data_IF_610451040523
#
_entry.id   IF_610451040523
#
_cell.length_a   1.000
_cell.length_b   1.000
_cell.length_c   1.000
_cell.angle_alpha   90.00
_cell.angle_beta   90.00
_cell.angle_gamma   90.00
#
_symmetry.space_group_name_H-M   'P 1'
#
loop_
_entity.id
_entity.type
_entity.pdbx_description
1 polymer ?
2 non-polymer ?
3 non-polymer ?
4 non-polymer ?
5 non-polymer ?
6 water ?
#
# COMPACT_ATOMS: atom_id res chain seq x y z
N UNK A 12 -3.17 -16.05 -19.12
CA UNK A 12 -1.89 -15.68 -19.73
C UNK A 12 -0.75 -16.57 -19.19
N UNK A 13 0.43 -15.98 -18.95
CA UNK A 13 1.59 -16.75 -18.48
C UNK A 13 1.24 -17.60 -17.27
N UNK A 14 1.59 -18.89 -17.30
CA UNK A 14 1.21 -19.78 -16.19
C UNK A 14 2.34 -19.85 -15.13
N UNK A 15 2.15 -19.12 -14.03
CA UNK A 15 3.21 -19.03 -13.03
C UNK A 15 3.36 -20.38 -12.35
N UNK A 16 2.24 -21.09 -12.25
CA UNK A 16 2.18 -22.38 -11.57
C UNK A 16 2.99 -23.47 -12.30
N UNK A 17 3.07 -23.39 -13.62
CA UNK A 17 3.74 -24.42 -14.42
C UNK A 17 5.21 -24.14 -14.71
N UNK A 18 5.59 -22.86 -14.63
CA UNK A 18 6.95 -22.45 -15.02
C UNK A 18 7.97 -23.18 -14.16
N UNK A 19 8.98 -23.77 -14.79
CA UNK A 19 10.07 -24.43 -14.06
C UNK A 19 11.25 -23.48 -14.02
N UNK A 20 11.16 -22.42 -14.82
CA UNK A 20 12.14 -21.36 -14.67
C UNK A 20 11.52 -19.99 -14.95
N UNK A 21 12.25 -18.95 -14.65
CA UNK A 21 11.81 -17.59 -14.96
C UNK A 21 12.34 -17.22 -16.33
N UNK A 22 11.45 -17.00 -17.31
CA UNK A 22 11.84 -16.60 -18.67
C UNK A 22 12.32 -15.17 -18.73
N UNK A 23 12.99 -14.79 -19.82
CA UNK A 23 13.68 -13.52 -19.82
C UNK A 23 12.69 -12.34 -19.70
N UNK A 24 11.48 -12.54 -20.18
CA UNK A 24 10.42 -11.52 -20.09
C UNK A 24 10.07 -11.14 -18.65
N UNK A 25 10.44 -12.02 -17.73
CA UNK A 25 10.15 -11.88 -16.32
C UNK A 25 11.38 -11.78 -15.49
N UNK A 26 12.53 -11.60 -16.13
CA UNK A 26 13.79 -11.51 -15.39
C UNK A 26 14.29 -10.07 -15.19
N UNK A 27 14.55 -9.68 -13.97
CA UNK A 27 15.00 -8.33 -13.72
C UNK A 27 16.50 -8.35 -13.39
N UNK A 28 17.26 -7.48 -14.04
CA UNK A 28 18.70 -7.34 -13.79
C UNK A 28 19.03 -6.72 -12.43
N UNK A 29 18.27 -5.76 -11.92
CA UNK A 29 18.90 -5.05 -10.80
C UNK A 29 18.81 -5.67 -9.41
N UNK A 30 18.21 -6.86 -9.27
CA UNK A 30 17.47 -7.14 -8.02
C UNK A 30 18.31 -7.17 -6.78
N UNK A 31 19.61 -7.49 -6.92
CA UNK A 31 20.45 -7.56 -5.74
C UNK A 31 21.42 -6.43 -5.72
N UNK A 32 21.15 -5.34 -6.44
CA UNK A 32 22.02 -4.16 -6.31
C UNK A 32 22.25 -3.72 -4.85
N UNK A 33 21.25 -3.86 -3.98
CA UNK A 33 21.40 -3.40 -2.62
C UNK A 33 21.21 -4.57 -1.69
N UNK A 34 21.87 -4.53 -0.54
CA UNK A 34 21.78 -5.63 0.39
C UNK A 34 20.40 -5.65 1.09
N UNK A 35 20.00 -6.81 1.57
CA UNK A 35 18.75 -6.96 2.33
C UNK A 35 19.14 -7.27 3.76
N UNK A 36 18.55 -6.57 4.72
CA UNK A 36 18.89 -6.80 6.12
C UNK A 36 17.65 -7.21 6.84
N UNK A 37 17.79 -7.88 7.98
CA UNK A 37 16.61 -8.33 8.74
C UNK A 37 15.90 -7.18 9.44
N UNK A 38 14.57 -7.15 9.33
CA UNK A 38 13.81 -6.13 10.01
C UNK A 38 12.93 -6.62 11.14
N UNK A 39 13.16 -7.86 11.58
CA UNK A 39 12.60 -8.37 12.85
C UNK A 39 13.05 -7.62 14.09
N UNK A 40 12.53 -7.99 15.25
CA UNK A 40 12.75 -7.20 16.44
C UNK A 40 14.18 -7.16 16.92
N UNK A 41 14.99 -8.13 16.48
CA UNK A 41 16.38 -8.11 16.84
C UNK A 41 17.24 -7.41 15.79
N UNK A 42 16.60 -6.73 14.84
CA UNK A 42 17.33 -6.09 13.74
C UNK A 42 18.02 -4.78 14.01
N UNK A 43 17.96 -4.30 15.26
CA UNK A 43 18.73 -3.14 15.65
C UNK A 43 18.22 -1.82 15.12
N UNK A 44 19.12 -1.03 14.49
CA UNK A 44 18.74 0.20 13.80
C UNK A 44 17.62 -0.10 12.78
N UNK A 45 17.65 -1.32 12.24
CA UNK A 45 16.69 -1.66 11.18
C UNK A 45 15.54 -2.60 11.58
N UNK A 46 15.26 -2.69 12.88
CA UNK A 46 14.03 -3.40 13.25
C UNK A 46 12.88 -2.49 12.81
N UNK A 47 11.98 -3.01 12.01
CA UNK A 47 10.75 -2.23 11.71
C UNK A 47 10.02 -1.84 13.00
N UNK A 48 9.64 -0.57 13.13
CA UNK A 48 8.97 -0.03 14.31
C UNK A 48 7.60 -0.66 14.44
N UNK A 49 7.19 -0.94 15.65
CA UNK A 49 5.84 -1.43 15.89
C UNK A 49 5.03 -0.43 16.65
N UNK A 50 3.80 -0.14 16.22
CA UNK A 50 2.94 0.79 16.92
C UNK A 50 1.69 0.05 17.41
N UNK A 51 1.40 0.13 18.70
CA UNK A 51 0.17 -0.42 19.29
C UNK A 51 -0.77 0.73 19.34
N UNK A 52 -1.84 0.64 18.56
CA UNK A 52 -2.71 1.77 18.35
C UNK A 52 -3.52 2.21 19.58
N UNK A 53 -3.77 1.28 20.47
CA UNK A 53 -4.45 1.61 21.71
C UNK A 53 -3.52 2.06 22.87
N UNK A 54 -2.20 2.08 22.66
CA UNK A 54 -1.27 2.49 23.73
C UNK A 54 -1.26 4.01 23.89
N UNK A 55 -1.09 4.49 25.11
CA UNK A 55 -1.13 5.94 25.31
C UNK A 55 -0.05 6.72 24.61
N UNK A 56 1.05 6.07 24.24
CA UNK A 56 2.11 6.76 23.55
C UNK A 56 2.08 6.49 22.02
N UNK A 57 0.94 6.03 21.50
CA UNK A 57 0.84 5.75 20.05
C UNK A 57 1.26 6.93 19.17
N UNK A 58 0.75 8.14 19.47
CA UNK A 58 1.10 9.33 18.67
C UNK A 58 2.61 9.55 18.53
N UNK A 59 3.31 9.43 19.64
CA UNK A 59 4.79 9.59 19.65
C UNK A 59 5.50 8.52 18.82
N UNK A 60 5.06 7.28 18.95
CA UNK A 60 5.64 6.20 18.15
C UNK A 60 5.34 6.40 16.67
N UNK A 61 4.13 6.86 16.38
CA UNK A 61 3.77 7.12 14.98
C UNK A 61 4.64 8.24 14.44
N UNK A 62 4.90 9.26 15.25
CA UNK A 62 5.75 10.36 14.81
C UNK A 62 7.13 9.90 14.38
N UNK A 63 7.79 9.15 15.26
CA UNK A 63 9.14 8.64 15.02
C UNK A 63 9.15 7.73 13.81
N UNK A 64 8.18 6.83 13.72
CA UNK A 64 8.18 5.89 12.57
C UNK A 64 7.90 6.61 11.27
N UNK A 65 6.95 7.54 11.29
CA UNK A 65 6.58 8.25 10.02
C UNK A 65 7.76 9.12 9.55
N UNK A 66 8.44 9.76 10.50
CA UNK A 66 9.62 10.58 10.17
C UNK A 66 10.82 9.73 9.73
N UNK A 67 11.12 8.65 10.42
CA UNK A 67 12.40 7.98 10.16
C UNK A 67 12.29 6.83 9.15
N UNK A 68 11.09 6.25 9.00
CA UNK A 68 10.89 5.08 8.14
C UNK A 68 9.82 5.28 7.06
N UNK A 69 8.80 6.07 7.38
CA UNK A 69 7.59 6.16 6.49
C UNK A 69 6.69 4.91 6.55
N UNK A 70 6.89 4.10 7.58
CA UNK A 70 6.18 2.81 7.69
C UNK A 70 6.29 2.31 9.13
N UNK A 71 5.39 1.42 9.50
CA UNK A 71 5.51 0.72 10.79
C UNK A 71 4.54 -0.45 10.78
N UNK A 72 4.84 -1.48 11.56
CA UNK A 72 3.82 -2.51 11.89
C UNK A 72 2.78 -1.93 12.84
N UNK A 73 1.52 -2.36 12.67
CA UNK A 73 0.44 -1.79 13.47
C UNK A 73 -0.25 -2.92 14.18
N UNK A 74 -0.22 -2.92 15.51
CA UNK A 74 -0.92 -3.95 16.28
C UNK A 74 -1.96 -3.29 17.16
N UNK A 75 -2.74 -4.11 17.85
CA UNK A 75 -3.72 -3.61 18.80
C UNK A 75 -4.87 -2.86 18.15
N UNK A 76 -5.12 -3.14 16.86
CA UNK A 76 -6.07 -2.35 16.08
C UNK A 76 -7.52 -2.77 16.25
N UNK A 77 -7.76 -3.88 16.91
CA UNK A 77 -9.13 -4.30 17.17
C UNK A 77 -9.87 -5.02 16.02
N UNK A 78 -9.29 -5.10 14.83
CA UNK A 78 -9.94 -5.86 13.75
C UNK A 78 -9.85 -7.36 14.06
N UNK A 79 -11.01 -8.01 14.17
CA UNK A 79 -11.02 -9.40 14.65
C UNK A 79 -10.15 -10.33 13.86
N UNK A 80 -9.33 -11.13 14.53
CA UNK A 80 -8.46 -12.09 13.81
C UNK A 80 -9.22 -13.11 12.94
N UNK A 81 -10.43 -13.47 13.35
CA UNK A 81 -11.23 -14.40 12.56
C UNK A 81 -11.60 -13.75 11.22
N UNK A 82 -11.82 -12.44 11.26
CA UNK A 82 -12.23 -11.71 10.04
C UNK A 82 -11.03 -11.64 9.09
N UNK A 83 -9.87 -11.36 9.67
CA UNK A 83 -8.65 -11.27 8.86
C UNK A 83 -8.34 -12.56 8.16
N UNK A 84 -8.64 -13.68 8.83
CA UNK A 84 -8.36 -14.97 8.20
C UNK A 84 -9.34 -15.26 7.03
N UNK A 85 -10.59 -14.86 7.22
CA UNK A 85 -11.61 -15.00 6.18
C UNK A 85 -11.27 -14.10 4.98
N UNK A 86 -10.79 -12.90 5.27
CA UNK A 86 -10.29 -12.04 4.17
C UNK A 86 -9.19 -12.72 3.38
N UNK A 87 -8.16 -13.22 4.07
CA UNK A 87 -7.10 -13.89 3.33
C UNK A 87 -7.58 -15.12 2.51
N UNK A 88 -8.49 -15.90 3.06
CA UNK A 88 -9.06 -17.01 2.31
C UNK A 88 -9.83 -16.59 1.04
N UNK A 89 -10.67 -15.56 1.16
CA UNK A 89 -11.39 -15.05 0.01
C UNK A 89 -10.45 -14.53 -1.04
N UNK A 90 -9.43 -13.81 -0.62
CA UNK A 90 -8.44 -13.30 -1.55
C UNK A 90 -7.77 -14.47 -2.29
N UNK A 91 -7.27 -15.45 -1.55
CA UNK A 91 -6.73 -16.65 -2.22
C UNK A 91 -7.71 -17.27 -3.19
N UNK A 92 -8.98 -17.29 -2.80
CA UNK A 92 -10.02 -17.88 -3.65
C UNK A 92 -10.13 -17.19 -5.01
N UNK A 93 -10.04 -15.87 -5.03
CA UNK A 93 -10.13 -15.12 -6.28
C UNK A 93 -9.03 -15.59 -7.19
N UNK A 94 -7.82 -15.72 -6.67
CA UNK A 94 -6.72 -16.08 -7.58
C UNK A 94 -6.63 -17.58 -7.93
N UNK A 95 -7.38 -18.42 -7.21
CA UNK A 95 -7.42 -19.83 -7.63
C UNK A 95 -8.44 -20.07 -8.73
N UNK A 96 -9.24 -19.07 -9.05
CA UNK A 96 -10.17 -19.25 -10.17
C UNK A 96 -9.41 -19.54 -11.48
N UNK A 97 -10.07 -20.22 -12.39
CA UNK A 97 -9.44 -20.43 -13.71
C UNK A 97 -9.17 -19.14 -14.46
N UNK A 98 -8.10 -19.16 -15.23
CA UNK A 98 -7.75 -17.98 -16.05
C UNK A 98 -8.93 -17.45 -16.84
N UNK A 99 -9.73 -18.35 -17.39
CA UNK A 99 -10.85 -17.94 -18.23
C UNK A 99 -11.87 -17.06 -17.47
N UNK A 100 -12.09 -17.39 -16.21
CA UNK A 100 -13.01 -16.59 -15.38
C UNK A 100 -12.43 -15.28 -14.94
N UNK A 101 -11.16 -15.29 -14.57
CA UNK A 101 -10.48 -14.05 -14.20
C UNK A 101 -10.51 -13.05 -15.27
N UNK A 102 -10.24 -13.48 -16.51
CA UNK A 102 -10.20 -12.55 -17.66
C UNK A 102 -11.54 -11.93 -17.96
N UNK A 103 -12.61 -12.53 -17.45
CA UNK A 103 -13.90 -11.94 -17.60
C UNK A 103 -13.98 -10.63 -16.83
N UNK A 104 -13.12 -10.47 -15.81
CA UNK A 104 -13.15 -9.26 -15.02
C UNK A 104 -11.90 -8.41 -15.29
N UNK A 105 -11.29 -8.60 -16.47
CA UNK A 105 -10.04 -7.88 -16.73
C UNK A 105 -10.20 -6.40 -16.60
N UNK A 106 -9.16 -5.76 -16.06
CA UNK A 106 -9.12 -4.32 -15.97
C UNK A 106 -8.52 -3.90 -17.32
N UNK A 107 -9.31 -3.28 -18.20
CA UNK A 107 -8.78 -2.91 -19.51
C UNK A 107 -7.85 -1.72 -19.44
N UNK A 108 -7.18 -1.38 -20.55
CA UNK A 108 -6.24 -0.25 -20.57
C UNK A 108 -6.89 1.02 -20.04
N UNK A 109 -6.29 1.64 -19.03
CA UNK A 109 -6.82 2.86 -18.45
C UNK A 109 -8.00 2.77 -17.48
N UNK A 110 -8.58 1.57 -17.33
CA UNK A 110 -9.69 1.38 -16.40
C UNK A 110 -9.16 1.28 -14.99
N UNK A 111 -9.92 1.76 -13.98
CA UNK A 111 -9.43 1.78 -12.60
C UNK A 111 -9.55 0.44 -11.91
N UNK A 112 -10.54 -0.41 -12.27
CA UNK A 112 -10.79 -1.61 -11.48
C UNK A 112 -10.81 -2.90 -12.31
N UNK A 113 -10.57 -4.01 -11.62
CA UNK A 113 -10.66 -5.32 -12.24
C UNK A 113 -9.40 -6.13 -12.05
N UNK A 114 -9.39 -7.26 -12.76
CA UNK A 114 -8.31 -8.21 -12.67
C UNK A 114 -7.16 -7.79 -13.57
N UNK A 115 -5.93 -7.78 -13.02
CA UNK A 115 -4.80 -7.42 -13.85
C UNK A 115 -3.67 -6.84 -13.00
N UNK A 116 -2.51 -6.72 -13.64
CA UNK A 116 -1.38 -6.09 -12.91
C UNK A 116 -1.79 -4.63 -12.62
N UNK A 117 -1.28 -4.07 -11.56
CA UNK A 117 -1.54 -2.69 -11.22
C UNK A 117 -0.89 -1.74 -12.24
N UNK A 118 -1.34 -0.49 -12.27
CA UNK A 118 -0.95 0.46 -13.32
C UNK A 118 0.57 0.67 -13.42
N UNK A 119 1.30 0.55 -12.32
CA UNK A 119 2.78 0.73 -12.45
C UNK A 119 3.40 -0.22 -13.48
N UNK A 120 2.78 -1.39 -13.71
CA UNK A 120 3.34 -2.38 -14.63
C UNK A 120 3.52 -1.84 -16.03
N UNK A 121 2.64 -0.98 -16.47
CA UNK A 121 2.77 -0.56 -17.89
C UNK A 121 3.99 0.34 -18.19
N UNK A 122 4.66 0.83 -17.13
CA UNK A 122 5.82 1.69 -17.33
C UNK A 122 7.15 0.95 -17.42
N UNK A 123 7.12 -0.37 -17.21
CA UNK A 123 8.33 -1.17 -17.13
C UNK A 123 8.29 -2.25 -18.19
N UNK A 124 9.46 -2.52 -18.79
CA UNK A 124 9.56 -3.46 -19.87
C UNK A 124 9.51 -4.91 -19.40
N UNK A 125 10.10 -5.22 -18.26
CA UNK A 125 10.05 -6.60 -17.69
C UNK A 125 8.75 -6.80 -16.90
N UNK A 126 8.30 -8.04 -16.78
CA UNK A 126 7.01 -8.33 -16.15
C UNK A 126 7.15 -8.90 -14.73
N UNK A 127 6.20 -8.56 -13.88
CA UNK A 127 6.22 -8.90 -12.44
C UNK A 127 5.72 -10.33 -12.24
N UNK A 128 6.18 -10.97 -11.15
CA UNK A 128 5.80 -12.35 -10.92
C UNK A 128 4.64 -12.31 -9.94
N UNK A 129 3.46 -11.88 -10.39
CA UNK A 129 2.29 -11.76 -9.52
C UNK A 129 1.02 -11.59 -10.35
N UNK A 130 -0.14 -11.68 -9.70
CA UNK A 130 -1.41 -11.25 -10.28
C UNK A 130 -2.03 -10.22 -9.37
N UNK A 131 -2.97 -9.45 -9.89
CA UNK A 131 -3.63 -8.48 -9.04
C UNK A 131 -5.12 -8.37 -9.30
N UNK A 132 -5.78 -7.62 -8.43
CA UNK A 132 -7.21 -7.27 -8.67
C UNK A 132 -7.47 -5.98 -7.88
N UNK A 133 -8.08 -4.97 -8.51
CA UNK A 133 -8.34 -3.70 -7.81
C UNK A 133 -9.83 -3.55 -7.76
N UNK A 134 -10.35 -3.14 -6.60
CA UNK A 134 -11.77 -2.74 -6.55
C UNK A 134 -11.95 -1.61 -5.58
N UNK A 135 -13.08 -0.95 -5.67
CA UNK A 135 -13.40 0.09 -4.70
C UNK A 135 -14.48 -0.46 -3.76
N UNK A 136 -14.19 -0.46 -2.46
CA UNK A 136 -15.17 -0.94 -1.49
C UNK A 136 -16.56 -0.30 -1.66
N UNK A 137 -16.61 0.96 -2.07
CA UNK A 137 -17.89 1.65 -2.23
C UNK A 137 -18.72 1.09 -3.39
N UNK A 138 -18.13 0.32 -4.31
CA UNK A 138 -18.91 -0.32 -5.39
C UNK A 138 -18.51 -1.78 -5.55
N UNK A 139 -18.12 -2.39 -4.43
CA UNK A 139 -17.72 -3.79 -4.38
C UNK A 139 -18.75 -4.73 -4.98
N UNK A 140 -20.01 -4.59 -4.58
CA UNK A 140 -20.99 -5.56 -5.02
C UNK A 140 -21.18 -5.52 -6.53
N UNK A 141 -21.12 -4.34 -7.09
CA UNK A 141 -21.31 -4.23 -8.52
C UNK A 141 -20.03 -4.62 -9.30
N UNK A 142 -18.86 -4.21 -8.80
CA UNK A 142 -17.62 -4.57 -9.51
C UNK A 142 -17.41 -6.09 -9.56
N UNK A 143 -17.62 -6.75 -8.44
CA UNK A 143 -17.33 -8.19 -8.34
C UNK A 143 -18.29 -9.05 -9.17
N UNK A 144 -19.40 -8.47 -9.61
CA UNK A 144 -20.27 -9.18 -10.52
C UNK A 144 -19.60 -9.33 -11.90
N UNK A 145 -18.55 -8.54 -12.19
CA UNK A 145 -17.80 -8.81 -13.42
C UNK A 145 -17.07 -10.17 -13.33
N UNK A 146 -16.65 -10.54 -12.12
CA UNK A 146 -15.92 -11.77 -11.93
C UNK A 146 -16.88 -12.95 -11.81
N UNK A 147 -18.02 -12.68 -11.16
CA UNK A 147 -19.11 -13.67 -10.92
C UNK A 147 -20.44 -13.15 -11.45
N UNK A 148 -20.64 -13.21 -12.78
CA UNK A 148 -21.80 -12.58 -13.42
C UNK A 148 -23.10 -13.23 -12.99
N UNK A 149 -23.07 -14.46 -12.51
CA UNK A 149 -24.32 -15.08 -12.02
C UNK A 149 -24.35 -15.20 -10.52
N UNK A 150 -23.57 -14.35 -9.87
CA UNK A 150 -23.57 -14.28 -8.42
C UNK A 150 -23.21 -15.64 -7.88
N UNK A 151 -23.93 -16.15 -6.87
CA UNK A 151 -23.54 -17.45 -6.33
C UNK A 151 -22.74 -17.41 -5.03
N UNK A 152 -22.33 -18.58 -4.54
CA UNK A 152 -21.75 -18.65 -3.19
C UNK A 152 -20.46 -17.90 -3.01
N UNK A 153 -19.51 -18.14 -3.88
CA UNK A 153 -18.23 -17.48 -3.76
C UNK A 153 -18.39 -15.94 -3.80
N UNK A 154 -19.24 -15.48 -4.72
CA UNK A 154 -19.53 -14.07 -4.85
C UNK A 154 -20.15 -13.51 -3.58
N UNK A 155 -21.17 -14.17 -3.07
CA UNK A 155 -21.84 -13.62 -1.90
C UNK A 155 -20.98 -13.67 -0.64
N UNK A 156 -20.19 -14.72 -0.49
CA UNK A 156 -19.27 -14.79 0.64
C UNK A 156 -18.16 -13.75 0.53
N UNK A 157 -17.65 -13.57 -0.67
CA UNK A 157 -16.59 -12.59 -0.90
C UNK A 157 -17.11 -11.21 -0.51
N UNK A 158 -18.30 -10.84 -1.00
CA UNK A 158 -18.83 -9.51 -0.72
C UNK A 158 -19.14 -9.34 0.73
N UNK A 159 -19.64 -10.39 1.38
CA UNK A 159 -19.91 -10.28 2.83
C UNK A 159 -18.58 -10.00 3.62
N UNK A 160 -17.56 -10.79 3.36
CA UNK A 160 -16.30 -10.65 4.11
C UNK A 160 -15.71 -9.27 3.77
N UNK A 161 -15.72 -8.88 2.49
CA UNK A 161 -15.08 -7.57 2.15
C UNK A 161 -15.83 -6.37 2.67
N UNK A 162 -17.15 -6.46 2.74
CA UNK A 162 -17.96 -5.41 3.33
C UNK A 162 -17.68 -5.20 4.81
N UNK A 163 -17.61 -6.30 5.53
CA UNK A 163 -17.31 -6.17 6.95
C UNK A 163 -15.89 -5.65 7.18
N UNK A 164 -14.96 -6.15 6.38
CA UNK A 164 -13.58 -5.68 6.45
C UNK A 164 -13.52 -4.19 6.16
N UNK A 165 -14.15 -3.72 5.08
CA UNK A 165 -14.18 -2.28 4.82
C UNK A 165 -14.75 -1.45 6.00
N UNK A 166 -15.86 -1.89 6.58
CA UNK A 166 -16.38 -1.16 7.75
C UNK A 166 -15.34 -1.07 8.89
N UNK A 167 -14.63 -2.16 9.19
CA UNK A 167 -13.61 -2.09 10.26
C UNK A 167 -12.42 -1.20 9.87
N UNK A 168 -11.97 -1.34 8.62
CA UNK A 168 -10.77 -0.62 8.17
C UNK A 168 -11.04 0.88 8.00
N UNK A 169 -12.26 1.24 7.64
CA UNK A 169 -12.51 2.66 7.44
C UNK A 169 -12.49 3.34 8.81
N UNK A 170 -12.95 2.64 9.84
CA UNK A 170 -12.85 3.16 11.20
C UNK A 170 -11.38 3.25 11.69
N UNK A 171 -10.62 2.20 11.44
CA UNK A 171 -9.20 2.17 11.80
C UNK A 171 -8.49 3.31 11.10
N UNK A 172 -8.81 3.53 9.82
CA UNK A 172 -8.18 4.57 9.02
C UNK A 172 -8.46 5.96 9.65
N UNK A 173 -9.68 6.16 10.15
CA UNK A 173 -10.01 7.43 10.80
C UNK A 173 -9.22 7.55 12.10
N UNK A 174 -9.07 6.45 12.81
CA UNK A 174 -8.24 6.51 14.07
C UNK A 174 -6.77 6.80 13.75
N UNK A 175 -6.23 6.13 12.74
CA UNK A 175 -4.83 6.40 12.37
C UNK A 175 -4.61 7.82 11.87
N UNK A 176 -5.54 8.36 11.08
CA UNK A 176 -5.39 9.73 10.65
C UNK A 176 -5.25 10.68 11.83
N UNK A 177 -6.10 10.50 12.86
CA UNK A 177 -5.99 11.36 14.05
C UNK A 177 -4.62 11.19 14.71
N UNK A 178 -4.10 9.97 14.75
CA UNK A 178 -2.78 9.78 15.32
C UNK A 178 -1.70 10.47 14.48
N UNK A 179 -1.81 10.37 13.16
CA UNK A 179 -0.81 11.03 12.29
C UNK A 179 -0.81 12.52 12.52
N UNK A 180 -2.01 13.10 12.70
CA UNK A 180 -2.06 14.54 12.90
C UNK A 180 -1.51 14.90 14.28
N UNK A 181 -1.86 14.12 15.29
CA UNK A 181 -1.23 14.37 16.59
C UNK A 181 0.27 14.26 16.52
N UNK A 182 0.73 13.31 15.71
CA UNK A 182 2.17 13.07 15.59
C UNK A 182 2.91 14.26 14.98
N UNK A 183 2.19 15.20 14.37
CA UNK A 183 2.81 16.46 13.97
C UNK A 183 3.06 17.35 15.19
N UNK A 184 2.63 16.92 16.38
CA UNK A 184 2.81 17.74 17.58
C UNK A 184 1.63 18.64 17.88
N UNK A 185 0.43 18.19 17.53
CA UNK A 185 -0.75 19.01 17.73
C UNK A 185 -1.52 18.35 18.85
N UNK A 186 -2.24 19.13 19.65
CA UNK A 186 -2.96 18.48 20.74
C UNK A 186 -4.23 17.90 20.12
N UNK A 187 -4.91 17.05 20.87
CA UNK A 187 -6.21 16.52 20.43
C UNK A 187 -7.16 17.63 20.05
N UNK A 188 -7.11 18.73 20.81
CA UNK A 188 -8.03 19.84 20.55
C UNK A 188 -7.67 20.58 19.24
N UNK A 189 -6.38 20.71 18.95
CA UNK A 189 -5.93 21.30 17.68
C UNK A 189 -6.22 20.40 16.49
N UNK A 190 -6.04 19.08 16.67
CA UNK A 190 -6.41 18.14 15.62
C UNK A 190 -7.92 18.25 15.29
N UNK A 191 -8.77 18.40 16.31
CA UNK A 191 -10.22 18.57 16.07
C UNK A 191 -10.46 19.80 15.24
N UNK A 192 -9.68 20.84 15.49
CA UNK A 192 -9.79 22.04 14.69
C UNK A 192 -9.39 21.84 13.25
N UNK A 193 -8.31 21.11 13.00
CA UNK A 193 -7.94 20.78 11.62
C UNK A 193 -9.00 19.94 10.92
N UNK A 194 -9.51 18.93 11.64
CA UNK A 194 -10.52 18.09 11.02
C UNK A 194 -11.77 18.91 10.75
N UNK A 195 -12.16 19.78 11.67
CA UNK A 195 -13.39 20.58 11.45
C UNK A 195 -13.21 21.45 10.21
N UNK A 196 -12.03 22.03 10.04
CA UNK A 196 -11.82 22.94 8.91
C UNK A 196 -11.61 22.22 7.57
N UNK A 197 -10.86 21.12 7.55
CA UNK A 197 -10.54 20.50 6.26
C UNK A 197 -11.28 19.21 5.97
N UNK A 198 -11.91 18.63 6.98
CA UNK A 198 -12.67 17.38 6.80
C UNK A 198 -11.88 16.30 6.07
N UNK A 199 -10.64 16.14 6.46
CA UNK A 199 -9.75 15.22 5.73
C UNK A 199 -10.21 13.82 6.01
N UNK A 200 -10.36 13.51 7.28
CA UNK A 200 -10.81 12.15 7.56
C UNK A 200 -12.20 11.83 7.10
N UNK A 201 -13.11 12.77 7.26
CA UNK A 201 -14.49 12.57 6.79
C UNK A 201 -14.54 12.26 5.29
N UNK A 202 -13.66 12.87 4.53
CA UNK A 202 -13.77 12.75 3.08
C UNK A 202 -12.87 11.70 2.44
N UNK A 203 -11.94 11.12 3.16
CA UNK A 203 -11.00 10.28 2.40
C UNK A 203 -11.71 9.04 1.86
N UNK A 204 -11.15 8.56 0.75
CA UNK A 204 -11.67 7.42 0.02
C UNK A 204 -10.74 6.27 0.23
N UNK A 205 -11.29 5.07 0.12
CA UNK A 205 -10.54 3.81 0.22
C UNK A 205 -10.60 3.11 -1.13
N UNK A 206 -9.48 2.50 -1.53
CA UNK A 206 -9.39 1.62 -2.72
C UNK A 206 -8.63 0.37 -2.33
N UNK A 207 -9.05 -0.78 -2.84
CA UNK A 207 -8.35 -2.03 -2.48
C UNK A 207 -7.56 -2.60 -3.65
N UNK A 208 -6.32 -3.03 -3.41
CA UNK A 208 -5.63 -3.82 -4.45
C UNK A 208 -5.17 -5.15 -3.86
N UNK A 209 -5.61 -6.23 -4.48
CA UNK A 209 -5.22 -7.59 -4.05
C UNK A 209 -4.06 -8.05 -4.86
N UNK A 210 -3.09 -8.70 -4.22
CA UNK A 210 -1.87 -9.23 -4.89
C UNK A 210 -1.76 -10.71 -4.58
N UNK A 211 -1.42 -11.52 -5.57
CA UNK A 211 -1.12 -12.93 -5.41
C UNK A 211 0.31 -13.10 -5.92
N UNK A 212 1.22 -13.56 -5.05
CA UNK A 212 2.61 -13.86 -5.43
C UNK A 212 2.88 -15.35 -5.41
N UNK A 213 2.76 -16.01 -6.57
CA UNK A 213 3.01 -17.44 -6.63
C UNK A 213 4.46 -17.81 -6.33
N UNK A 214 4.67 -19.03 -5.85
CA UNK A 214 6.03 -19.58 -5.69
C UNK A 214 6.82 -19.36 -6.98
N UNK A 215 8.12 -19.14 -6.86
CA UNK A 215 8.94 -18.85 -8.02
C UNK A 215 10.20 -19.69 -8.02
N UNK A 216 10.49 -20.35 -9.13
CA UNK A 216 11.63 -21.26 -9.09
C UNK A 216 12.99 -20.55 -9.16
N UNK A 217 13.05 -19.29 -9.60
CA UNK A 217 14.32 -18.57 -9.58
C UNK A 217 14.15 -17.19 -8.99
N UNK A 218 14.03 -17.11 -7.66
CA UNK A 218 13.74 -15.84 -7.03
C UNK A 218 14.80 -14.78 -7.26
N UNK A 219 16.00 -15.14 -7.68
CA UNK A 219 16.98 -14.08 -7.88
C UNK A 219 16.70 -13.34 -9.19
N UNK A 220 15.79 -13.87 -10.00
CA UNK A 220 15.51 -13.31 -11.31
C UNK A 220 14.18 -12.57 -11.35
N UNK A 221 13.22 -13.08 -10.60
CA UNK A 221 11.88 -12.52 -10.69
C UNK A 221 11.62 -11.48 -9.56
N UNK A 222 10.60 -10.66 -9.78
CA UNK A 222 10.27 -9.57 -8.89
C UNK A 222 8.76 -9.61 -8.71
N UNK A 223 8.31 -9.59 -7.47
CA UNK A 223 6.88 -9.71 -7.18
C UNK A 223 6.17 -8.39 -7.45
N UNK A 224 6.71 -7.31 -6.91
CA UNK A 224 6.07 -6.00 -7.14
C UNK A 224 7.18 -4.97 -7.23
N UNK A 225 7.15 -4.24 -8.34
CA UNK A 225 8.16 -3.23 -8.63
C UNK A 225 8.25 -2.22 -7.50
N UNK A 226 9.47 -1.81 -7.18
CA UNK A 226 9.75 -0.85 -6.08
C UNK A 226 9.00 0.46 -6.39
N UNK A 227 8.31 1.00 -5.38
CA UNK A 227 7.59 2.26 -5.60
C UNK A 227 7.28 2.90 -4.27
N UNK A 228 6.87 4.18 -4.31
CA UNK A 228 6.08 4.71 -3.18
C UNK A 228 4.59 4.62 -3.55
N UNK A 229 3.69 4.56 -2.55
CA UNK A 229 2.24 4.71 -2.79
C UNK A 229 1.97 6.21 -2.99
N UNK A 230 1.03 6.56 -3.89
CA UNK A 230 0.83 7.97 -4.20
C UNK A 230 -0.02 8.68 -3.17
N UNK A 231 -0.88 7.97 -2.49
CA UNK A 231 -1.86 8.65 -1.64
C UNK A 231 -1.45 9.05 -0.24
N UNK A 232 -2.41 9.08 0.70
CA UNK A 232 -2.04 9.50 2.08
C UNK A 232 -1.31 8.37 2.77
N UNK A 233 -1.98 7.24 2.95
CA UNK A 233 -1.35 6.11 3.65
C UNK A 233 -2.13 4.83 3.34
N UNK A 234 -1.48 3.69 3.59
CA UNK A 234 -1.99 2.41 3.13
C UNK A 234 -1.82 1.36 4.20
N UNK A 235 -2.82 0.49 4.36
CA UNK A 235 -2.66 -0.64 5.30
C UNK A 235 -2.41 -1.84 4.46
N UNK A 236 -1.42 -2.66 4.84
CA UNK A 236 -1.11 -3.86 4.06
C UNK A 236 -1.42 -5.03 4.97
N UNK A 237 -2.26 -5.92 4.47
CA UNK A 237 -2.55 -7.20 5.14
C UNK A 237 -1.90 -8.31 4.31
N UNK A 238 -1.11 -9.17 4.96
CA UNK A 238 -0.38 -10.17 4.16
C UNK A 238 -0.50 -11.54 4.82
N UNK A 239 -0.46 -12.58 4.03
CA UNK A 239 -0.24 -13.96 4.50
C UNK A 239 1.05 -13.98 5.32
N UNK A 240 1.20 -15.01 6.14
CA UNK A 240 2.39 -15.13 6.98
C UNK A 240 3.57 -15.76 6.22
N UNK A 241 3.94 -15.12 5.11
CA UNK A 241 5.07 -15.50 4.28
C UNK A 241 5.76 -14.12 4.06
N UNK A 242 7.08 -14.06 4.23
CA UNK A 242 7.68 -12.72 4.04
C UNK A 242 7.86 -12.38 2.56
N UNK A 243 8.15 -11.10 2.31
CA UNK A 243 8.24 -10.65 0.92
C UNK A 243 8.19 -9.17 0.77
N UNK A 244 7.56 -8.48 1.71
CA UNK A 244 7.59 -6.98 1.66
C UNK A 244 8.94 -6.46 2.14
N UNK A 245 9.51 -5.51 1.40
CA UNK A 245 10.79 -4.93 1.78
C UNK A 245 10.70 -3.42 1.69
N UNK A 246 11.32 -2.73 2.66
CA UNK A 246 11.22 -1.26 2.72
C UNK A 246 12.62 -0.71 2.45
N UNK A 247 12.75 0.27 1.58
CA UNK A 247 14.09 0.84 1.25
C UNK A 247 14.48 1.85 2.33
N UNK A 248 15.76 1.82 2.75
CA UNK A 248 16.32 2.85 3.60
C UNK A 248 17.63 3.31 2.98
N UNK A 249 18.01 4.55 3.26
CA UNK A 249 19.23 5.14 2.76
C UNK A 249 20.32 5.27 3.86
N UNK A 250 21.54 5.54 3.43
CA UNK A 250 22.67 5.75 4.34
C UNK A 250 23.03 4.57 5.24
N UNK A 251 23.43 3.43 4.64
CA UNK A 251 23.58 3.28 3.21
C UNK A 251 22.32 2.66 2.60
N UNK A 252 22.21 2.78 1.28
CA UNK A 252 21.07 2.15 0.54
C UNK A 252 20.90 0.68 0.82
N UNK A 253 19.69 0.26 1.21
CA UNK A 253 19.47 -1.12 1.59
C UNK A 253 17.97 -1.44 1.67
N UNK A 254 17.63 -2.71 1.53
CA UNK A 254 16.25 -3.18 1.71
C UNK A 254 16.09 -3.78 3.09
N UNK A 255 15.00 -3.45 3.77
CA UNK A 255 14.74 -4.04 5.09
C UNK A 255 13.65 -5.07 4.98
N UNK A 256 13.92 -6.34 5.30
CA UNK A 256 12.86 -7.34 5.15
C UNK A 256 11.84 -7.22 6.28
N UNK A 257 10.60 -6.89 5.93
CA UNK A 257 9.56 -6.77 6.97
C UNK A 257 9.12 -8.17 7.43
N UNK A 258 9.04 -8.39 8.75
CA UNK A 258 8.70 -9.75 9.21
C UNK A 258 7.23 -10.01 8.98
N UNK A 259 6.83 -11.28 8.85
CA UNK A 259 5.42 -11.60 8.75
C UNK A 259 4.94 -11.87 10.18
N UNK A 260 4.12 -10.98 10.72
CA UNK A 260 3.67 -11.06 12.13
C UNK A 260 2.18 -11.27 12.24
N UNK A 261 1.76 -12.38 12.87
CA UNK A 261 0.35 -12.65 13.02
C UNK A 261 -0.43 -11.45 13.64
N UNK A 262 -1.54 -11.06 13.00
CA UNK A 262 -2.36 -9.95 13.50
C UNK A 262 -1.77 -8.53 13.37
N UNK A 263 -0.70 -8.36 12.59
CA UNK A 263 -0.21 -6.97 12.36
C UNK A 263 -0.62 -6.56 10.94
N UNK A 264 -0.88 -5.25 10.73
CA UNK A 264 -0.90 -4.69 9.40
C UNK A 264 0.45 -4.04 9.23
N UNK A 265 0.83 -3.71 8.00
CA UNK A 265 1.99 -2.78 7.87
C UNK A 265 1.34 -1.49 7.37
N UNK A 266 1.68 -0.33 7.96
CA UNK A 266 1.18 0.95 7.42
C UNK A 266 2.32 1.58 6.60
N UNK A 267 2.04 1.99 5.37
CA UNK A 267 3.02 2.72 4.52
C UNK A 267 2.52 4.12 4.31
N UNK A 268 3.37 5.12 4.51
CA UNK A 268 3.00 6.49 4.29
C UNK A 268 3.22 6.78 2.81
N UNK A 269 2.32 7.54 2.22
CA UNK A 269 2.43 7.79 0.77
C UNK A 269 2.75 9.25 0.39
N UNK A 270 2.87 9.51 -0.93
CA UNK A 270 3.38 10.81 -1.40
C UNK A 270 2.52 11.98 -0.97
N UNK A 271 1.19 11.84 -1.09
CA UNK A 271 0.34 12.97 -0.74
C UNK A 271 0.47 13.31 0.74
N UNK A 272 0.78 12.33 1.60
CA UNK A 272 0.98 12.70 3.03
C UNK A 272 2.33 13.40 3.23
N UNK A 273 3.31 13.04 2.41
CA UNK A 273 4.58 13.77 2.42
C UNK A 273 4.27 15.25 2.09
N UNK A 274 3.42 15.48 1.08
CA UNK A 274 3.05 16.84 0.74
C UNK A 274 2.29 17.51 1.84
N UNK A 275 1.25 16.85 2.31
CA UNK A 275 0.47 17.35 3.45
C UNK A 275 1.31 17.79 4.64
N UNK A 276 2.36 17.05 4.94
CA UNK A 276 3.21 17.35 6.13
C UNK A 276 4.43 18.23 5.85
N UNK A 277 4.49 18.85 4.68
CA UNK A 277 5.61 19.68 4.27
C UNK A 277 6.90 18.87 4.25
N UNK A 278 6.80 17.57 4.01
CA UNK A 278 8.03 16.78 3.88
C UNK A 278 8.41 16.11 5.17
N UNK A 279 7.64 16.33 6.22
CA UNK A 279 7.98 15.80 7.54
C UNK A 279 7.88 14.29 7.67
N UNK A 280 6.85 13.72 7.04
CA UNK A 280 6.65 12.27 7.08
C UNK A 280 7.15 11.71 5.78
N UNK A 281 7.99 10.67 5.87
CA UNK A 281 8.64 10.06 4.72
C UNK A 281 7.68 9.18 3.90
N UNK A 282 7.68 9.32 2.58
CA UNK A 282 6.89 8.41 1.74
C UNK A 282 7.81 7.22 1.41
N UNK A 283 7.45 6.03 1.89
CA UNK A 283 8.39 4.90 1.90
C UNK A 283 8.42 4.21 0.56
N UNK A 284 9.63 3.95 0.10
CA UNK A 284 9.81 3.21 -1.11
C UNK A 284 9.91 1.75 -0.76
N UNK A 285 9.13 0.92 -1.45
CA UNK A 285 9.01 -0.47 -1.04
C UNK A 285 8.77 -1.37 -2.22
N UNK A 286 9.12 -2.65 -2.07
CA UNK A 286 8.92 -3.63 -3.15
C UNK A 286 8.50 -4.94 -2.54
N UNK A 287 8.10 -5.88 -3.36
CA UNK A 287 7.77 -7.22 -2.85
C UNK A 287 8.56 -8.25 -3.62
N UNK A 288 9.29 -9.11 -2.90
CA UNK A 288 10.07 -10.16 -3.58
C UNK A 288 9.34 -11.48 -3.56
N UNK A 289 9.68 -12.37 -4.48
CA UNK A 289 9.01 -13.64 -4.55
C UNK A 289 9.75 -14.62 -3.65
N UNK A 290 9.20 -15.82 -3.55
CA UNK A 290 9.60 -16.87 -2.65
C UNK A 290 9.71 -18.21 -3.43
N UNK A 291 10.71 -19.04 -3.19
CA UNK A 291 10.77 -20.31 -3.85
C UNK A 291 9.71 -21.30 -3.36
N UNK A 292 9.33 -21.17 -2.09
CA UNK A 292 8.59 -22.28 -1.46
C UNK A 292 7.11 -22.08 -1.33
N UNK A 293 6.69 -20.82 -1.13
CA UNK A 293 5.31 -20.58 -0.75
C UNK A 293 4.67 -19.46 -1.55
N UNK A 294 3.45 -19.69 -2.02
CA UNK A 294 2.57 -18.62 -2.52
C UNK A 294 2.24 -17.70 -1.36
N UNK A 295 1.92 -16.45 -1.69
CA UNK A 295 1.67 -15.36 -0.71
C UNK A 295 0.50 -14.55 -1.29
N UNK A 296 -0.45 -14.07 -0.47
CA UNK A 296 -1.44 -13.11 -0.94
C UNK A 296 -1.28 -11.90 -0.05
N UNK A 297 -1.57 -10.72 -0.59
CA UNK A 297 -1.56 -9.52 0.24
C UNK A 297 -2.70 -8.63 -0.26
N UNK A 298 -3.15 -7.71 0.58
CA UNK A 298 -4.22 -6.78 0.21
C UNK A 298 -3.70 -5.43 0.66
N UNK A 299 -3.70 -4.41 -0.21
CA UNK A 299 -3.46 -3.06 0.25
C UNK A 299 -4.79 -2.31 0.32
N UNK A 300 -4.95 -1.49 1.34
CA UNK A 300 -6.19 -0.75 1.57
C UNK A 300 -5.69 0.69 1.60
N UNK A 301 -5.89 1.36 0.48
CA UNK A 301 -5.23 2.64 0.17
C UNK A 301 -6.19 3.79 0.47
N UNK A 302 -5.74 4.70 1.35
CA UNK A 302 -6.49 5.92 1.71
C UNK A 302 -5.93 7.09 0.91
N UNK A 303 -6.82 7.98 0.50
CA UNK A 303 -6.40 9.25 -0.11
C UNK A 303 -7.60 10.19 -0.17
N UNK A 304 -7.39 11.40 -0.66
CA UNK A 304 -8.46 12.41 -0.72
C UNK A 304 -9.46 12.09 -1.86
N UNK A 305 -10.65 12.67 -1.79
CA UNK A 305 -11.57 12.60 -2.94
C UNK A 305 -10.95 13.35 -4.14
N UNK A 306 -11.42 13.07 -5.37
CA UNK A 306 -10.74 13.56 -6.57
C UNK A 306 -10.75 15.07 -6.72
N UNK A 307 -11.66 15.76 -6.05
CA UNK A 307 -11.76 17.20 -6.20
C UNK A 307 -10.94 17.99 -5.18
N UNK A 308 -10.51 17.35 -4.09
CA UNK A 308 -9.80 18.06 -3.05
C UNK A 308 -8.34 18.43 -3.42
N UNK A 309 -7.91 19.63 -3.08
CA UNK A 309 -6.50 19.99 -3.32
C UNK A 309 -5.71 19.56 -2.13
N UNK A 310 -4.53 19.00 -2.35
CA UNK A 310 -3.70 18.65 -1.19
C UNK A 310 -2.49 19.57 -1.24
N UNK A 311 -2.20 20.23 -0.13
CA UNK A 311 -1.05 21.12 -0.02
C UNK A 311 -0.57 21.02 1.39
N UNK A 312 0.62 21.56 1.68
CA UNK A 312 1.10 21.44 3.04
C UNK A 312 0.11 22.06 4.00
N UNK A 313 -0.22 21.36 5.09
CA UNK A 313 -1.03 21.94 6.15
C UNK A 313 -0.30 23.09 6.85
N UNK A 314 -0.99 24.21 7.09
CA UNK A 314 -0.36 25.33 7.81
C UNK A 314 0.19 24.90 9.11
N UNK A 315 -0.50 23.98 9.79
CA UNK A 315 -0.01 23.45 11.07
C UNK A 315 1.29 22.66 10.92
N UNK A 316 1.58 22.17 9.72
CA UNK A 316 2.83 21.43 9.51
C UNK A 316 3.98 22.30 9.03
N UNK A 317 3.68 23.48 8.50
CA UNK A 317 4.71 24.38 8.02
C UNK A 317 5.23 25.21 9.20
N UNK A 318 6.52 25.09 9.54
CA UNK A 318 7.08 25.84 10.70
C UNK A 318 6.90 27.34 10.49
N UNK A 319 6.74 28.10 11.57
CA UNK A 319 6.37 29.52 11.43
C UNK A 319 7.44 30.28 10.67
N UNK A 320 7.03 31.22 9.84
CA UNK A 320 8.00 31.94 9.04
C UNK A 320 8.44 31.24 7.75
N UNK A 321 8.20 29.92 7.62
CA UNK A 321 8.69 29.15 6.45
C UNK A 321 7.67 29.05 5.34
N UNK A 322 8.15 28.77 4.14
CA UNK A 322 7.25 28.69 3.00
C UNK A 322 6.81 27.22 2.81
N UNK A 323 5.65 26.98 2.19
CA UNK A 323 5.29 25.61 1.84
C UNK A 323 6.27 24.99 0.86
N UNK A 324 6.57 23.73 1.11
CA UNK A 324 7.64 23.05 0.33
C UNK A 324 7.10 22.41 -0.93
N UNK A 325 5.76 22.35 -1.04
CA UNK A 325 5.12 21.73 -2.20
C UNK A 325 3.95 22.56 -2.68
N UNK A 326 3.71 22.53 -4.00
CA UNK A 326 2.51 23.15 -4.61
C UNK A 326 1.28 22.30 -4.31
N UNK A 327 0.10 22.92 -4.40
CA UNK A 327 -1.18 22.22 -4.25
C UNK A 327 -1.44 21.35 -5.46
N UNK A 328 -1.91 20.12 -5.25
CA UNK A 328 -2.26 19.22 -6.32
C UNK A 328 -3.50 18.42 -5.92
N UNK A 329 -4.37 18.12 -6.89
CA UNK A 329 -5.39 17.13 -6.63
C UNK A 329 -4.79 15.74 -6.88
N UNK A 330 -5.46 14.68 -6.40
CA UNK A 330 -4.93 13.31 -6.66
C UNK A 330 -4.88 12.97 -8.14
N UNK A 331 -5.94 13.33 -8.93
CA UNK A 331 -5.82 13.06 -10.37
C UNK A 331 -4.68 13.84 -11.00
N UNK A 332 -4.49 15.10 -10.59
CA UNK A 332 -3.35 15.85 -11.11
C UNK A 332 -2.06 15.16 -10.73
N UNK A 333 -2.01 14.68 -9.51
CA UNK A 333 -0.73 14.13 -9.04
C UNK A 333 -0.44 12.81 -9.74
N UNK A 334 -1.48 12.04 -10.09
CA UNK A 334 -1.30 10.78 -10.84
C UNK A 334 -0.66 11.06 -12.19
N UNK A 335 -1.05 12.17 -12.82
CA UNK A 335 -0.42 12.57 -14.09
C UNK A 335 1.05 12.89 -13.87
N UNK A 336 1.39 13.48 -12.73
CA UNK A 336 2.79 13.78 -12.45
C UNK A 336 3.53 12.45 -12.23
N UNK A 337 2.90 11.52 -11.52
CA UNK A 337 3.55 10.21 -11.35
C UNK A 337 3.84 9.52 -12.67
N UNK A 338 2.88 9.56 -13.57
CA UNK A 338 3.03 8.90 -14.88
C UNK A 338 4.23 9.49 -15.64
N UNK A 339 4.35 10.81 -15.54
CA UNK A 339 5.44 11.50 -16.20
C UNK A 339 6.72 11.08 -15.52
N UNK A 340 6.71 11.00 -14.19
CA UNK A 340 7.93 10.61 -13.45
C UNK A 340 8.40 9.22 -13.85
N UNK A 341 7.46 8.28 -13.99
CA UNK A 341 7.83 6.89 -14.31
C UNK A 341 8.46 6.80 -15.71
N UNK A 342 8.01 7.63 -16.63
CA UNK A 342 8.52 7.56 -18.01
C UNK A 342 9.87 8.24 -18.11
N UNK A 343 10.07 9.29 -17.32
CA UNK A 343 11.26 10.10 -17.48
C UNK A 343 12.36 9.79 -16.47
N UNK A 344 12.11 8.88 -15.53
CA UNK A 344 13.11 8.57 -14.52
C UNK A 344 13.20 9.57 -13.39
N UNK A 345 12.31 10.55 -13.38
CA UNK A 345 12.24 11.53 -12.31
C UNK A 345 11.47 11.13 -11.04
N UNK A 346 11.28 12.08 -10.14
CA UNK A 346 10.63 11.82 -8.85
C UNK A 346 9.38 12.72 -8.84
N UNK A 347 8.18 12.15 -8.75
CA UNK A 347 6.97 12.98 -8.70
C UNK A 347 6.97 14.00 -7.57
N UNK A 348 7.54 13.65 -6.41
CA UNK A 348 7.55 14.60 -5.29
C UNK A 348 8.40 15.80 -5.62
N UNK A 349 9.57 15.54 -6.22
CA UNK A 349 10.46 16.65 -6.60
C UNK A 349 9.78 17.52 -7.63
N UNK A 350 9.03 16.89 -8.52
CA UNK A 350 8.36 17.64 -9.59
C UNK A 350 7.27 18.59 -9.09
N UNK A 351 6.65 18.31 -7.93
CA UNK A 351 5.66 19.24 -7.40
C UNK A 351 6.21 20.08 -6.22
N UNK A 352 7.50 19.90 -5.93
CA UNK A 352 8.11 20.66 -4.87
C UNK A 352 8.37 22.11 -5.29
N UNK A 353 8.48 22.97 -4.28
CA UNK A 353 8.71 24.38 -4.56
C UNK A 353 10.21 24.72 -4.72
N UNK A 354 11.06 23.73 -4.94
CA UNK A 354 12.49 24.00 -5.24
C UNK A 354 13.04 23.27 -6.47
#
# INVERSE_FOLDING_TARGET
MPTPSHLKNPLCFDFRAARRVPETHAWPGLDDHPVVDGGGGGGEDAVPVVDVGAGDAAARVARAAEQWGAFLLVGHGVPAALLSRVEERVARVFSLPASEKMRAVRGPGEPCGYGSPPISSFFSKLMWSEGYTFSPSSLRSELRRLWPKSGDDYLLFCDVMEEFHKEMRRLADELLRLFLRALGLTGEEVAGVEAERRIGERMTATVHLNWYPRCPEPRRALGLIAHTDSGFFTFVLQSLVPGLQLFRRGPDRWVAVPAVAGAFVVNVGDLFHILTNGRFHSVYHRAVVNRDRDRVSLGYFLGPPPDAEVAPLPEAVPAGRSPAYRAVTWPEYMAVRKKAFATGGSALKMVSTDAAAAADEHDDVAAAADVHA
#
